data_IF_615134760056
#
_entry.id   IF_615134760056
#
_cell.length_a   1.000
_cell.length_b   1.000
_cell.length_c   1.000
_cell.angle_alpha   90.00
_cell.angle_beta   90.00
_cell.angle_gamma   90.00
#
_symmetry.space_group_name_H-M   'P 1'
#
loop_
_entity.id
_entity.type
_entity.pdbx_description
1 polymer ?
#
# COMPACT_ATOMS: atom_id res chain seq x y z
N UNK A 1 -20.82 -8.58 0.14
CA UNK A 1 -22.12 -8.88 0.75
C UNK A 1 -22.56 -10.12 0.67
N UNK A 2 -21.88 -11.32 1.97
CA UNK A 2 -22.53 -11.68 2.19
C UNK A 2 -21.47 -13.08 3.09
N UNK A 3 -22.04 -13.26 3.82
CA UNK A 3 -21.80 -14.17 5.07
C UNK A 3 -20.47 -13.48 5.95
N UNK A 4 -20.31 -13.70 7.57
CA UNK A 4 -19.89 -13.61 8.75
C UNK A 4 -20.50 -12.58 9.38
N UNK A 5 -21.76 -12.78 9.65
CA UNK A 5 -22.54 -12.66 11.22
C UNK A 5 -22.37 -13.68 11.99
N UNK A 6 -22.07 -14.55 11.74
CA UNK A 6 -22.09 -15.78 12.89
C UNK A 6 -20.57 -16.31 13.18
N UNK A 7 -19.68 -15.67 14.67
CA UNK A 7 -18.78 -16.52 15.31
C UNK A 7 -18.71 -15.80 16.49
N UNK A 8 -18.70 -16.88 17.32
CA UNK A 8 -18.60 -16.33 19.19
C UNK A 8 -19.77 -15.70 19.76
N UNK A 9 -20.73 -16.18 20.21
CA UNK A 9 -21.43 -15.81 20.95
C UNK A 9 -21.22 -17.78 21.65
N UNK A 10 -21.07 -18.16 22.78
CA UNK A 10 -21.36 -19.06 23.53
C UNK A 10 -20.32 -19.69 23.80
N UNK A 11 -19.26 -19.30 25.21
CA UNK A 11 -19.21 -20.41 26.17
C UNK A 11 -18.93 -21.94 25.77
N UNK A 12 -17.57 -22.34 25.99
CA UNK A 12 -17.03 -23.43 26.61
C UNK A 12 -15.53 -23.16 26.11
N UNK A 13 -14.23 -24.26 26.89
CA UNK A 13 -12.81 -24.15 25.95
C UNK A 13 -12.27 -25.06 25.18
N UNK A 14 -11.53 -24.87 24.59
CA UNK A 14 -10.98 -25.56 23.75
C UNK A 14 -11.91 -26.89 22.52
N UNK A 15 -11.86 -25.81 21.23
CA UNK A 15 -11.24 -26.36 19.93
C UNK A 15 -11.09 -24.95 19.25
N UNK A 16 -9.73 -24.77 19.12
CA UNK A 16 -9.03 -23.81 17.95
C UNK A 16 -9.98 -23.81 16.66
N UNK A 17 -10.57 -22.93 15.92
CA UNK A 17 -10.88 -23.06 14.60
C UNK A 17 -10.59 -21.84 14.11
N UNK A 18 -9.67 -22.34 12.98
CA UNK A 18 -8.76 -21.28 11.92
C UNK A 18 -9.40 -20.29 11.52
N UNK A 19 -9.05 -18.59 12.16
CA UNK A 19 -9.10 -17.65 11.03
C UNK A 19 -8.65 -18.02 9.74
N UNK A 20 -9.67 -17.67 8.92
CA UNK A 20 -8.68 -17.32 7.22
C UNK A 20 -8.07 -16.45 7.80
N UNK A 21 -7.05 -16.30 8.29
CA UNK A 21 -5.79 -15.05 7.64
C UNK A 21 -5.96 -15.18 6.37
N UNK A 22 -7.22 -13.67 5.91
CA UNK A 22 -6.70 -13.52 4.79
C UNK A 22 -5.32 -12.35 5.29
N UNK A 23 -4.32 -12.91 4.35
CA UNK A 23 -2.40 -12.70 4.56
C UNK A 23 -2.05 -11.10 5.31
N UNK A 24 -2.50 -11.42 6.58
CA UNK A 24 -1.41 -10.68 7.64
C UNK A 24 0.19 -11.30 8.30
N UNK A 25 0.76 -11.61 7.30
CA UNK A 25 1.92 -12.51 8.03
C UNK A 25 3.10 -11.23 7.29
N UNK A 26 3.26 -10.76 8.57
CA UNK A 26 4.46 -9.67 9.08
C UNK A 26 4.25 -8.15 7.64
N UNK A 27 3.73 -7.45 7.69
CA UNK A 27 4.00 -5.86 6.81
C UNK A 27 5.19 -5.55 7.10
N UNK A 28 5.51 -6.67 5.28
CA UNK A 28 6.38 -5.79 4.70
C UNK A 28 5.26 -5.39 3.69
N UNK A 29 5.09 -3.99 4.11
CA UNK A 29 4.40 -3.30 3.19
C UNK A 29 4.53 -3.16 1.68
N UNK A 30 3.19 -3.50 1.39
CA UNK A 30 3.43 -3.50 -0.13
C UNK A 30 4.24 -2.09 -0.77
N UNK A 31 4.55 -2.02 -1.50
CA UNK A 31 5.37 -0.82 -2.03
C UNK A 31 3.95 0.31 -2.33
N UNK A 32 2.99 -0.32 -3.28
CA UNK A 32 1.64 0.51 -3.63
C UNK A 32 0.94 -0.15 -2.55
N UNK A 33 0.00 1.25 -1.85
CA UNK A 33 -1.02 1.11 -1.46
C UNK A 33 -1.94 1.95 -2.03
N UNK A 34 -3.04 0.71 -2.82
CA UNK A 34 -4.25 0.75 -3.03
C UNK A 34 -5.57 1.81 -2.23
N UNK A 35 -5.29 1.64 -1.42
CA UNK A 35 -6.30 2.35 -0.54
C UNK A 35 -5.52 4.09 -0.95
N UNK A 36 -4.46 4.34 -0.30
CA UNK A 36 -3.90 5.76 -1.42
C UNK A 36 -3.71 6.61 -2.45
N UNK A 37 -4.40 4.93 -3.40
CA UNK A 37 -4.36 6.11 -4.49
C UNK A 37 -5.26 7.10 -4.97
N UNK A 38 -5.04 8.30 -5.22
CA UNK A 38 -5.89 9.19 -5.56
C UNK A 38 -5.68 9.91 -7.09
N UNK A 39 -6.66 9.59 -7.89
CA UNK A 39 -6.60 9.61 -9.54
C UNK A 39 -6.60 11.20 -9.62
N UNK A 40 -8.09 11.88 -8.80
CA UNK A 40 -8.58 12.81 -9.08
C UNK A 40 -7.78 13.99 -8.20
N UNK A 41 -6.87 13.89 -7.20
CA UNK A 41 -5.89 13.99 -6.45
C UNK A 41 -5.06 15.88 -7.22
N UNK A 42 -5.54 17.10 -7.48
CA UNK A 42 -4.15 17.65 -7.76
C UNK A 42 -3.06 17.96 -7.11
N UNK A 43 -1.90 17.59 -7.95
CA UNK A 43 -0.63 18.47 -7.54
C UNK A 43 -0.22 19.41 -8.02
N UNK A 44 1.08 20.11 -7.88
CA UNK A 44 2.06 21.00 -8.15
C UNK A 44 2.67 20.76 -9.50
N UNK A 45 2.67 21.21 -10.38
CA UNK A 45 3.73 20.74 -11.73
C UNK A 45 4.84 21.52 -11.31
N UNK A 46 4.99 21.26 -10.15
CA UNK A 46 6.52 21.90 -9.47
C UNK A 46 7.62 20.14 -9.92
N UNK A 47 8.57 20.32 -10.49
CA UNK A 47 9.22 19.29 -10.74
C UNK A 47 10.88 19.18 -9.71
N UNK A 48 10.56 18.31 -9.45
CA UNK A 48 11.45 17.66 -7.88
C UNK A 48 11.02 16.51 -7.06
N UNK A 49 11.79 15.74 -8.40
CA UNK A 49 11.52 14.07 -8.69
C UNK A 49 12.21 13.41 -7.38
N UNK A 50 11.19 12.34 -7.37
CA UNK A 50 11.42 11.21 -6.30
C UNK A 50 11.35 9.68 -6.59
N UNK A 51 12.41 9.01 -6.06
CA UNK A 51 12.43 7.43 -6.45
C UNK A 51 11.77 6.73 -5.98
N UNK A 52 10.11 6.00 -6.19
CA UNK A 52 9.10 5.32 -5.30
C UNK A 52 10.09 3.98 -5.13
N UNK A 53 8.91 2.80 -4.18
CA UNK A 53 9.70 1.55 -3.82
C UNK A 53 9.87 0.54 -4.84
N UNK A 54 8.85 1.24 -6.68
CA UNK A 54 8.52 0.71 -7.15
C UNK A 54 9.44 0.85 -7.90
N UNK A 55 10.53 1.52 -7.78
CA UNK A 55 11.79 1.94 -8.95
C UNK A 55 11.22 2.77 -9.82
N UNK A 56 10.21 3.33 -9.97
CA UNK A 56 9.22 4.56 -10.71
C UNK A 56 9.85 6.11 -10.20
N UNK A 57 10.27 6.74 -11.17
CA UNK A 57 10.40 8.21 -11.20
C UNK A 57 9.09 9.01 -10.86
N UNK A 58 8.68 9.70 -10.02
CA UNK A 58 7.57 10.51 -10.06
C UNK A 58 7.92 12.17 -10.15
N UNK A 59 7.65 12.75 -10.85
CA UNK A 59 7.81 14.33 -11.43
C UNK A 59 7.98 15.04 -9.71
N UNK A 60 7.11 14.57 -8.56
CA UNK A 60 7.04 15.28 -7.18
C UNK A 60 6.85 14.05 -6.47
N UNK A 61 6.68 14.38 -4.95
CA UNK A 61 6.50 13.49 -4.06
C UNK A 61 5.01 13.55 -4.20
N UNK A 62 4.02 14.39 -4.25
CA UNK A 62 2.55 14.81 -4.28
C UNK A 62 1.96 13.43 -5.25
N UNK A 63 2.70 13.78 -6.38
CA UNK A 63 2.06 12.61 -7.38
C UNK A 63 2.50 10.97 -7.03
N UNK A 64 4.03 10.81 -6.76
CA UNK A 64 4.09 9.36 -6.09
C UNK A 64 3.22 9.08 -4.62
N UNK A 65 3.05 9.80 -3.83
CA UNK A 65 1.93 9.96 -2.72
C UNK A 65 0.77 9.40 -2.91
N UNK A 66 -0.01 9.87 -4.53
CA UNK A 66 -0.97 10.26 -4.74
C UNK A 66 -1.28 8.54 -5.68
N UNK A 67 0.19 7.79 -6.27
CA UNK A 67 -0.26 7.12 -6.92
C UNK A 67 -0.34 5.94 -5.57
N UNK A 68 -0.09 5.97 -4.78
CA UNK A 68 -0.29 5.36 -3.77
C UNK A 68 1.08 4.68 -2.77
N UNK A 69 1.91 5.46 -3.53
CA UNK A 69 3.53 4.99 -3.30
C UNK A 69 3.64 5.27 -1.61
N UNK A 70 4.17 4.18 -1.07
CA UNK A 70 4.61 4.10 0.80
C UNK A 70 5.33 5.04 1.08
N UNK A 71 6.65 4.51 0.04
CA UNK A 71 8.07 5.25 0.68
C UNK A 71 8.94 5.67 -0.62
N UNK A 72 9.63 6.92 -0.80
CA UNK A 72 10.09 7.41 -1.68
C UNK A 72 11.46 7.88 -1.47
N UNK A 73 12.55 7.88 -2.37
CA UNK A 73 13.61 8.67 -1.79
C UNK A 73 13.82 9.98 -2.79
N UNK A 74 14.16 11.09 -2.20
CA UNK A 74 14.73 12.70 -3.68
C UNK A 74 15.55 11.63 -4.30
N UNK A 75 15.39 12.86 -5.56
CA UNK A 75 16.20 12.25 -6.59
C UNK A 75 15.34 11.39 -7.89
N UNK A 76 15.34 11.66 -9.16
CA UNK A 76 15.32 10.02 -10.01
C UNK A 76 15.59 8.91 -9.47
N UNK A 77 14.95 7.44 -10.09
CA UNK A 77 15.34 6.00 -9.55
C UNK A 77 16.53 6.37 -10.47
N UNK A 78 17.61 5.34 -9.83
CA UNK A 78 18.66 5.23 -11.29
C UNK A 78 18.24 4.40 -12.21
N UNK A 79 18.64 5.47 -13.26
CA UNK A 79 18.30 4.56 -14.72
C UNK A 79 18.66 3.17 -15.30
N UNK A 80 18.00 2.02 -15.53
CA UNK A 80 18.78 0.84 -16.26
C UNK A 80 19.17 1.31 -17.39
N UNK A 81 20.93 1.31 -16.93
CA UNK A 81 21.45 1.67 -17.90
C UNK A 81 22.34 0.50 -17.76
N UNK A 82 21.66 0.18 -19.24
CA UNK A 82 21.61 -1.15 -20.18
C UNK A 82 23.71 -1.70 -20.48
#
# INVERSE_FOLDING_TARGET
MFTRLFCCLLLLPALVACQPTASSTTPTQPCIDPAKTRPDAACTMQYDPVCGCDGKTYGNACQATNAGVTSSTPGECPGRTN
#
